data_IF_210542103058
#
_entry.id   IF_210542103058
#
_cell.length_a   1.000
_cell.length_b   1.000
_cell.length_c   1.000
_cell.angle_alpha   90.00
_cell.angle_beta   90.00
_cell.angle_gamma   90.00
#
_symmetry.space_group_name_H-M   'P 1'
#
loop_
_entity.id
_entity.type
_entity.pdbx_description
1 polymer ?
#
# COMPACT_ATOMS: atom_id res chain seq x y z
N UNK A 1 -14.64 -28.04 0.07
CA UNK A 1 -12.81 -27.33 0.12
C UNK A 1 -11.89 -26.54 -1.10
N UNK A 2 -11.60 -27.89 -1.99
CA UNK A 2 -11.06 -27.72 -3.47
C UNK A 2 -11.56 -26.01 -3.78
N UNK A 3 -13.34 -25.78 -3.92
CA UNK A 3 -13.40 -24.56 -4.95
C UNK A 3 -13.15 -23.43 -4.21
N UNK A 4 -12.92 -23.34 -2.62
CA UNK A 4 -12.92 -22.40 -1.38
C UNK A 4 -11.61 -21.84 -1.94
N UNK A 5 -10.51 -22.81 -1.74
CA UNK A 5 -8.98 -22.62 -2.08
C UNK A 5 -8.45 -22.11 -3.58
N UNK A 6 -9.00 -22.73 -4.82
CA UNK A 6 -9.35 -22.02 -5.93
C UNK A 6 -9.80 -20.48 -5.84
N UNK A 7 -10.43 -20.27 -5.28
CA UNK A 7 -10.94 -18.94 -5.24
C UNK A 7 -10.75 -18.09 -4.23
N UNK A 8 -9.79 -17.92 -3.50
CA UNK A 8 -9.05 -17.60 -2.37
C UNK A 8 -7.53 -17.34 -3.57
N UNK A 9 -7.29 -18.08 -4.05
CA UNK A 9 -6.07 -17.80 -5.16
C UNK A 9 -6.30 -16.96 -6.00
N UNK A 10 -7.23 -16.82 -6.56
CA UNK A 10 -7.49 -16.34 -7.69
C UNK A 10 -7.90 -14.88 -7.41
N UNK A 11 -8.66 -14.88 -6.07
CA UNK A 11 -8.92 -13.26 -5.67
C UNK A 11 -7.57 -12.59 -5.12
N UNK A 12 -6.42 -13.34 -4.51
CA UNK A 12 -5.20 -12.93 -3.94
C UNK A 12 -4.39 -12.52 -5.72
N UNK A 13 -4.34 -12.95 -6.30
CA UNK A 13 -3.44 -13.49 -8.10
C UNK A 13 -4.32 -11.58 -8.58
N UNK A 14 -5.34 -11.61 -8.07
CA UNK A 14 -6.09 -10.31 -9.21
C UNK A 14 -5.83 -9.14 -8.33
N UNK A 15 -5.93 -9.31 -6.77
CA UNK A 15 -5.37 -8.09 -5.79
C UNK A 15 -4.22 -8.01 -6.50
N UNK A 16 -3.41 -8.56 -6.26
CA UNK A 16 -2.31 -8.62 -6.52
C UNK A 16 -1.29 -7.94 -8.14
N UNK A 17 -2.41 -8.18 -8.88
CA UNK A 17 -1.97 -7.91 -10.14
C UNK A 17 -2.53 -6.49 -10.00
N UNK A 18 -3.52 -5.93 -9.16
CA UNK A 18 -4.51 -4.68 -9.35
C UNK A 18 -3.69 -4.03 -8.79
N UNK A 19 -2.77 -3.83 -7.84
CA UNK A 19 -2.06 -3.20 -6.45
C UNK A 19 -0.96 -3.07 -7.67
N UNK A 20 0.06 -3.75 -8.19
CA UNK A 20 1.08 -3.57 -9.51
C UNK A 20 0.67 -2.68 -10.11
N UNK A 21 -0.59 -2.79 -10.91
CA UNK A 21 -1.22 -1.74 -11.55
C UNK A 21 -1.12 -0.45 -11.43
N UNK A 22 -1.68 -0.24 -10.10
CA UNK A 22 -2.43 1.07 -9.66
C UNK A 22 -1.10 1.77 -9.20
N UNK A 23 -0.30 1.07 -8.27
CA UNK A 23 1.31 1.20 -8.05
C UNK A 23 2.20 1.94 -9.07
N UNK A 24 2.01 1.40 -10.24
CA UNK A 24 2.92 1.99 -11.46
C UNK A 24 2.75 3.00 -11.67
N UNK A 25 1.30 3.71 -11.75
CA UNK A 25 0.89 4.80 -12.10
C UNK A 25 1.13 6.14 -10.63
N UNK A 26 2.06 5.74 -9.94
CA UNK A 26 1.91 6.14 -8.62
C UNK A 26 2.84 7.19 -9.02
N UNK A 27 2.80 8.56 -9.43
CA UNK A 27 3.84 9.79 -9.18
C UNK A 27 3.20 10.36 -8.30
N UNK A 28 3.65 10.97 -7.19
CA UNK A 28 3.63 11.44 -6.05
C UNK A 28 2.93 13.23 -6.71
N UNK A 29 2.99 13.60 -7.40
CA UNK A 29 2.84 15.37 -8.10
C UNK A 29 1.35 14.98 -8.96
N UNK A 30 1.42 13.68 -10.18
CA UNK A 30 0.94 13.93 -11.21
C UNK A 30 -0.50 12.52 -10.87
N UNK A 31 -0.44 12.07 -10.20
CA UNK A 31 -1.79 10.89 -9.81
C UNK A 31 -2.88 11.49 -9.64
N UNK A 32 -3.77 10.92 -10.17
CA UNK A 32 -5.33 11.53 -9.91
C UNK A 32 -5.43 10.88 -8.55
N UNK A 33 -6.31 11.85 -7.60
CA UNK A 33 -7.11 11.68 -6.35
C UNK A 33 -7.84 10.34 -6.05
N UNK A 34 -8.04 9.78 -6.93
CA UNK A 34 -8.72 8.65 -7.05
C UNK A 34 -7.86 6.90 -6.57
N UNK A 35 -7.10 7.04 -7.26
CA UNK A 35 -6.03 6.89 -7.70
C UNK A 35 -5.25 6.64 -6.50
N UNK A 36 -4.77 7.86 -5.86
CA UNK A 36 -3.67 7.68 -4.53
C UNK A 36 -5.04 7.42 -3.41
N UNK A 37 -6.22 7.57 -3.25
CA UNK A 37 -7.05 7.14 -2.54
C UNK A 37 -6.98 5.60 -2.25
N UNK A 38 -7.18 5.11 -3.31
CA UNK A 38 -7.34 3.27 -3.38
C UNK A 38 -6.36 2.89 -3.12
N UNK A 39 -4.19 3.53 -3.40
CA UNK A 39 -3.65 2.88 -2.86
C UNK A 39 -3.20 3.17 -1.18
N UNK A 40 -3.56 4.49 -0.44
CA UNK A 40 -4.01 4.57 0.43
C UNK A 40 -4.22 3.79 1.62
N UNK A 41 -5.60 3.32 0.71
CA UNK A 41 -6.68 2.23 1.75
C UNK A 41 -5.95 1.02 1.65
N UNK A 42 -5.60 0.36 0.24
CA UNK A 42 -4.67 -0.77 0.34
C UNK A 42 -3.68 -1.01 1.56
N UNK A 43 -2.73 -0.09 1.32
CA UNK A 43 -1.33 0.40 2.21
C UNK A 43 -2.10 0.21 3.54
N UNK A 44 -3.02 1.03 4.34
CA UNK A 44 -3.54 0.85 5.41
C UNK A 44 -3.86 0.01 6.19
N UNK A 45 -5.05 -1.08 5.28
CA UNK A 45 -5.80 -2.08 5.50
C UNK A 45 -4.87 -3.14 5.58
N UNK A 46 -3.67 -3.26 4.90
CA UNK A 46 -2.67 -4.87 4.74
C UNK A 46 -1.38 -4.15 5.18
N UNK A 47 -1.53 -2.82 6.28
CA UNK A 47 -0.25 -2.42 6.90
C UNK A 47 0.97 -2.70 6.25
N UNK A 48 1.01 -2.11 5.21
CA UNK A 48 1.76 -2.34 3.81
C UNK A 48 2.59 -1.17 3.38
N UNK A 49 3.79 -1.06 2.58
CA UNK A 49 3.99 0.00 1.86
C UNK A 49 4.97 0.00 1.10
N UNK A 50 4.66 0.51 -0.55
CA UNK A 50 4.90 0.29 -1.21
C UNK A 50 3.80 -1.25 -1.90
N UNK A 51 4.47 -1.79 -3.60
CA UNK A 51 4.71 -2.88 -3.73
C UNK A 51 5.44 -4.41 -3.46
N UNK A 52 6.48 -3.90 -3.44
CA UNK A 52 7.14 -5.12 -2.93
C UNK A 52 8.48 -4.38 -1.98
N UNK A 53 8.87 -3.48 -2.28
CA UNK A 53 9.86 -2.36 -1.20
C UNK A 53 9.11 -0.69 -1.49
N UNK A 54 8.83 -0.06 -0.25
CA UNK A 54 8.83 1.00 -0.17
C UNK A 54 9.97 2.00 -0.83
N UNK A 55 11.55 1.16 -0.60
CA UNK A 55 12.56 1.97 -0.83
C UNK A 55 12.41 2.25 -2.64
N UNK A 56 11.96 1.52 -3.18
CA UNK A 56 11.70 1.36 -4.88
C UNK A 56 10.47 1.96 -5.03
N UNK A 57 9.70 2.11 -4.70
CA UNK A 57 8.71 2.78 -4.75
C UNK A 57 8.62 4.44 -4.46
N UNK A 58 8.93 4.96 -3.18
CA UNK A 58 9.21 6.08 -3.10
C UNK A 58 10.41 6.81 -2.96
N UNK A 59 11.04 7.62 -3.49
CA UNK A 59 12.12 8.40 -3.79
C UNK A 59 12.41 9.63 -2.58
N UNK A 60 10.75 10.53 -2.33
CA UNK A 60 11.54 11.36 -1.17
C UNK A 60 10.20 11.48 -0.36
N UNK A 61 9.50 11.23 -0.62
CA UNK A 61 8.00 11.45 -0.14
C UNK A 61 7.29 9.90 0.58
N UNK A 62 7.01 9.55 1.49
CA UNK A 62 5.96 8.28 2.03
C UNK A 62 4.51 8.98 2.13
N UNK A 63 3.26 8.65 1.12
CA UNK A 63 2.39 8.24 1.41
C UNK A 63 1.77 8.45 3.43
N UNK A 64 1.01 8.83 4.00
CA UNK A 64 0.70 8.35 5.50
C UNK A 64 0.54 7.31 5.81
N UNK A 65 -0.01 6.47 4.68
CA UNK A 65 -0.40 4.90 4.71
C UNK A 65 0.88 4.49 5.13
N UNK A 66 2.03 4.50 4.49
CA UNK A 66 2.97 3.65 4.95
C UNK A 66 3.36 3.83 6.14
N UNK A 67 3.09 4.69 7.37
CA UNK A 67 3.22 5.13 8.61
C UNK A 67 2.10 4.22 9.24
N UNK A 68 2.55 3.80 10.37
CA UNK A 68 1.82 3.08 11.38
C UNK A 68 0.64 4.37 11.79
N UNK A 69 -0.53 4.75 11.41
CA UNK A 69 -1.47 5.81 11.75
C UNK A 69 -1.65 6.26 13.21
N UNK A 70 -1.69 4.83 14.11
CA UNK A 70 -1.73 5.14 15.43
C UNK A 70 -0.72 6.19 15.70
N UNK A 71 0.76 6.40 15.43
CA UNK A 71 1.18 7.52 15.56
C UNK A 71 1.26 8.99 15.12
N UNK A 72 -0.05 8.71 14.79
CA UNK A 72 -0.07 10.33 13.95
C UNK A 72 -1.31 11.04 14.81
N UNK A 73 -2.25 10.21 15.40
CA UNK A 73 -3.65 11.18 15.75
C UNK A 73 -4.18 11.46 14.29
N UNK A 74 -5.23 12.23 14.80
CA UNK A 74 -6.22 12.83 13.82
C UNK A 74 -5.26 13.94 12.64
N UNK A 75 -3.77 13.79 12.63
CA UNK A 75 -3.27 14.79 11.71
C UNK A 75 -3.77 14.58 9.93
N UNK A 76 -4.39 15.18 9.80
CA UNK A 76 -4.81 15.86 8.52
C UNK A 76 -3.40 15.77 7.37
N UNK A 77 -1.89 15.40 7.65
CA UNK A 77 -0.73 15.29 7.24
C UNK A 77 -0.86 14.02 6.32
N UNK A 78 -0.54 14.51 5.18
CA UNK A 78 -1.15 13.32 4.27
C UNK A 78 0.68 12.52 4.26
N UNK A 79 1.47 12.89 4.88
CA UNK A 79 3.00 12.73 4.81
C UNK A 79 3.36 11.41 5.64
N UNK A 80 4.54 10.56 5.76
CA UNK A 80 4.86 9.62 6.32
C UNK A 80 6.22 9.78 6.27
N UNK A 81 7.06 10.67 7.65
CA UNK A 81 8.29 10.95 8.09
C UNK A 81 9.16 9.92 8.10
N UNK A 82 10.75 10.34 8.18
CA UNK A 82 11.62 9.79 8.65
C UNK A 82 11.62 8.67 10.30
N UNK A 83 11.45 9.79 11.23
CA UNK A 83 11.20 9.19 12.56
C UNK A 83 9.71 8.25 12.99
N UNK A 84 8.76 8.35 11.82
CA UNK A 84 7.65 7.74 12.21
C UNK A 84 7.97 6.30 11.87
N UNK A 85 7.20 5.45 12.67
CA UNK A 85 6.97 3.91 12.95
C UNK A 85 6.52 3.17 11.52
N UNK A 86 7.28 2.99 10.53
CA UNK A 86 6.59 2.59 9.00
C UNK A 86 6.48 0.80 8.78
N UNK A 87 5.82 0.96 7.99
CA UNK A 87 5.33 -0.15 7.60
C UNK A 87 6.63 -0.71 6.18
N UNK A 88 7.23 -2.21 6.76
CA UNK A 88 8.62 -2.43 6.43
C UNK A 88 8.23 -3.34 4.69
N UNK A 89 7.20 -4.05 5.18
CA UNK A 89 6.78 -5.04 3.82
C UNK A 89 5.99 -4.24 3.30
N UNK A 90 6.00 -5.06 1.63
CA UNK A 90 5.65 -4.60 0.43
C UNK A 90 3.73 -5.19 0.58
N UNK A 91 3.22 -4.63 -0.07
CA UNK A 91 1.64 -4.87 0.16
C UNK A 91 1.20 -6.42 -0.82
N UNK A 92 2.40 -6.87 -1.74
CA UNK A 92 2.72 -7.89 -2.55
C UNK A 92 2.98 -9.25 -1.04
N UNK A 93 3.62 -9.07 -0.38
CA UNK A 93 3.91 -10.63 0.79
C UNK A 93 3.14 -9.92 1.46
N UNK A 94 2.05 -9.07 1.60
CA UNK A 94 1.07 -9.02 3.40
C UNK A 94 -0.12 -9.52 2.43
N UNK A 95 -0.60 -9.72 0.86
CA UNK A 95 -1.78 -10.29 0.50
C UNK A 95 -1.87 -11.81 0.74
N UNK A 96 -0.35 -12.21 1.17
CA UNK A 96 -0.43 -13.96 1.13
C UNK A 96 -0.43 -14.08 2.39
N UNK A 97 -0.41 -13.29 3.63
CA UNK A 97 -0.27 -13.45 5.13
C UNK A 97 -1.54 -12.69 5.32
#
# INVERSE_FOLDING_TARGET
>A
AYFAFTYKHDIERNLKTSIAREFRKWNFSNTPSEVKKSIQCVQTSFKCCGVTDYRLDYYAVLPASCCDQWSKGDSADKTCYEWEVRHREGCMDKVEN
#
